data_IF_694296986575
#
_entry.id   IF_694296986575
#
_cell.length_a   1.000
_cell.length_b   1.000
_cell.length_c   1.000
_cell.angle_alpha   90.00
_cell.angle_beta   90.00
_cell.angle_gamma   90.00
#
_symmetry.space_group_name_H-M   'P 1'
#
loop_
_entity.id
_entity.type
_entity.pdbx_description
1 polymer ?
#
# COMPACT_ATOMS: atom_id res chain seq x y z
N UNK A 1 -23.12 3.41 8.06
CA UNK A 1 -22.24 3.21 7.38
C UNK A 1 -21.52 1.90 7.92
N UNK A 2 -21.07 1.68 8.81
CA UNK A 2 -20.88 0.66 9.60
C UNK A 2 -21.59 -0.74 9.94
N UNK A 3 -22.68 -0.08 10.24
CA UNK A 3 -23.52 -1.45 10.87
C UNK A 3 -24.21 -1.90 9.53
N UNK A 4 -24.10 -1.18 8.61
CA UNK A 4 -24.80 -1.47 7.12
C UNK A 4 -23.91 -2.60 6.25
N UNK A 5 -22.51 -2.39 6.52
CA UNK A 5 -21.73 -3.52 5.68
C UNK A 5 -20.67 -3.89 6.87
N UNK A 6 -21.35 -4.32 7.88
CA UNK A 6 -20.98 -5.32 8.83
C UNK A 6 -20.84 -6.70 8.38
N UNK A 7 -22.00 -7.32 7.83
CA UNK A 7 -21.81 -8.77 7.18
C UNK A 7 -21.05 -8.73 6.11
N UNK A 8 -20.62 -8.10 5.45
CA UNK A 8 -19.61 -8.31 4.35
C UNK A 8 -17.81 -8.51 5.02
N UNK A 9 -18.01 -7.33 6.15
CA UNK A 9 -16.84 -7.57 6.88
C UNK A 9 -16.19 -8.68 7.61
N UNK A 10 -17.58 -9.51 7.79
CA UNK A 10 -17.51 -10.64 8.63
C UNK A 10 -16.88 -11.52 7.98
N UNK A 11 -17.36 -11.68 6.22
CA UNK A 11 -17.56 -12.41 4.93
C UNK A 11 -15.47 -12.29 5.31
N UNK A 12 -15.03 -11.31 4.67
CA UNK A 12 -14.00 -10.65 4.60
C UNK A 12 -12.74 -11.04 5.77
N UNK A 13 -13.01 -11.04 7.08
CA UNK A 13 -12.37 -11.47 8.41
C UNK A 13 -12.27 -13.06 8.11
N UNK A 14 -13.74 -13.79 7.82
CA UNK A 14 -13.88 -15.24 7.92
C UNK A 14 -12.39 -15.31 6.88
N UNK A 15 -12.59 -15.04 5.54
CA UNK A 15 -11.63 -16.05 4.28
C UNK A 15 -10.37 -15.33 4.67
N UNK A 16 -9.96 -14.21 5.32
CA UNK A 16 -8.86 -14.02 5.74
C UNK A 16 -8.27 -14.65 6.82
N UNK A 17 -9.14 -15.48 7.48
CA UNK A 17 -8.89 -16.22 8.28
C UNK A 17 -8.57 -17.38 8.11
N UNK A 18 -9.43 -18.17 7.26
CA UNK A 18 -9.06 -19.10 6.21
C UNK A 18 -8.15 -19.17 5.94
N UNK A 19 -7.48 -18.09 5.29
CA UNK A 19 -6.28 -18.24 4.12
C UNK A 19 -5.05 -18.32 4.97
N UNK A 20 -4.94 -18.16 6.27
CA UNK A 20 -4.15 -18.22 7.32
C UNK A 20 -4.10 -19.21 7.88
N UNK A 21 -4.96 -20.26 7.80
CA UNK A 21 -5.77 -21.38 8.38
C UNK A 21 -4.65 -22.43 7.24
N UNK A 22 -4.89 -22.00 6.20
CA UNK A 22 -3.85 -22.68 4.71
C UNK A 22 -2.54 -22.06 4.73
N UNK A 23 -2.08 -21.82 5.72
CA UNK A 23 -0.69 -20.94 5.33
C UNK A 23 -0.43 -20.06 4.26
N UNK A 24 -1.40 -19.36 4.26
CA UNK A 24 -1.26 -18.21 2.77
C UNK A 24 -1.55 -16.64 3.53
N UNK A 25 -0.94 -16.00 2.98
CA UNK A 25 -0.36 -14.76 3.47
C UNK A 25 -1.37 -13.19 2.47
N UNK A 26 -1.36 -12.34 3.19
CA UNK A 26 -1.67 -10.74 2.26
C UNK A 26 -0.26 -10.45 1.89
N UNK A 27 -0.72 -9.49 0.72
CA UNK A 27 0.49 -8.59 0.66
C UNK A 27 -0.19 -7.77 -0.66
N UNK A 28 0.68 -6.25 0.15
CA UNK A 28 0.40 -5.22 -0.97
C UNK A 28 1.47 -4.25 -1.03
N UNK A 29 1.16 -3.43 -1.73
CA UNK A 29 2.53 -2.24 -2.13
C UNK A 29 1.83 -0.94 -2.42
N UNK A 30 1.82 -0.05 -1.87
CA UNK A 30 1.66 1.77 -2.48
C UNK A 30 2.62 2.53 -2.05
N UNK A 31 2.62 3.45 -2.88
CA UNK A 31 2.85 4.33 -3.41
C UNK A 31 2.18 5.85 -2.67
N UNK A 32 2.83 6.39 -1.52
CA UNK A 32 2.09 7.96 -1.78
C UNK A 32 2.59 8.97 -2.68
N UNK A 33 1.22 9.31 -3.80
CA UNK A 33 1.13 10.15 -4.71
C UNK A 33 2.25 11.59 -3.69
N UNK A 34 2.74 12.50 -4.86
CA UNK A 34 3.33 13.64 -4.24
C UNK A 34 2.35 14.80 -4.32
N UNK A 35 2.31 15.41 -2.90
CA UNK A 35 1.39 16.97 -2.59
C UNK A 35 1.60 17.56 -3.67
N UNK A 36 0.54 18.02 -4.34
CA UNK A 36 0.61 19.69 -5.42
C UNK A 36 -0.76 19.75 -5.76
N UNK A 37 -0.71 20.52 -6.85
CA UNK A 37 -1.41 20.83 -7.60
C UNK A 37 -0.96 19.90 -9.17
N UNK A 38 -1.62 19.38 -9.96
CA UNK A 38 -1.72 18.74 -10.96
C UNK A 38 -0.61 19.65 -11.89
N UNK A 39 -0.07 20.68 -12.04
CA UNK A 39 0.51 21.67 -12.84
C UNK A 39 2.08 21.84 -12.20
N UNK A 40 2.07 21.31 -10.99
CA UNK A 40 3.34 21.05 -9.82
C UNK A 40 3.61 19.75 -9.86
N UNK A 41 2.66 18.87 -10.10
CA UNK A 41 3.55 17.32 -9.57
C UNK A 41 3.35 16.29 -10.92
N UNK A 42 3.05 16.97 -12.04
CA UNK A 42 3.53 16.43 -13.69
C UNK A 42 2.02 15.52 -13.87
N UNK A 43 1.12 15.40 -13.73
CA UNK A 43 0.67 14.29 -13.53
C UNK A 43 -0.34 13.61 -14.38
N UNK A 44 0.40 13.77 -15.58
CA UNK A 44 0.33 13.43 -16.77
C UNK A 44 -0.34 11.95 -17.72
N UNK A 45 -0.31 11.46 -18.17
CA UNK A 45 -0.75 10.31 -18.74
C UNK A 45 0.60 8.86 -18.48
N UNK A 46 1.44 9.62 -18.85
CA UNK A 46 2.75 8.69 -19.26
C UNK A 46 3.79 8.19 -17.96
N UNK A 47 2.78 9.79 -16.92
CA UNK A 47 3.62 9.45 -15.35
C UNK A 47 2.70 8.38 -14.66
N UNK A 48 1.75 8.32 -15.10
CA UNK A 48 1.13 7.32 -14.92
C UNK A 48 0.89 5.80 -15.28
N UNK A 49 1.25 5.91 -16.29
CA UNK A 49 1.99 4.26 -16.92
C UNK A 49 3.28 3.97 -16.03
N UNK A 50 4.22 4.95 -15.92
CA UNK A 50 5.50 4.80 -15.11
C UNK A 50 5.18 4.34 -13.66
N UNK A 51 4.50 5.12 -12.81
CA UNK A 51 3.68 4.74 -11.55
C UNK A 51 3.20 3.56 -11.49
N UNK A 52 2.53 3.32 -12.68
CA UNK A 52 1.95 1.61 -12.43
C UNK A 52 3.27 0.24 -12.75
N UNK A 53 3.57 0.73 -13.78
CA UNK A 53 4.85 -0.20 -14.17
C UNK A 53 6.14 0.19 -12.59
N UNK A 54 6.19 0.85 -12.23
CA UNK A 54 6.94 1.22 -10.98
C UNK A 54 6.50 0.30 -9.89
N UNK A 55 5.04 0.73 -9.65
CA UNK A 55 4.57 -0.58 -8.63
C UNK A 55 4.75 -1.95 -8.88
N UNK A 56 4.15 -2.08 -10.30
CA UNK A 56 4.18 -2.97 -10.35
C UNK A 56 5.73 -4.09 -10.41
N UNK A 57 6.89 -3.43 -10.68
CA UNK A 57 8.22 -4.25 -10.48
C UNK A 57 8.67 -4.01 -9.14
N UNK A 58 8.19 -2.96 -8.35
CA UNK A 58 8.40 -3.25 -6.89
C UNK A 58 7.26 -4.02 -6.02
N UNK A 59 5.96 -4.76 -6.47
CA UNK A 59 5.26 -5.46 -6.46
C UNK A 59 6.03 -6.91 -6.56
N UNK A 60 6.66 -7.81 -7.89
CA UNK A 60 7.24 -8.28 -8.37
C UNK A 60 8.56 -8.70 -7.26
N UNK A 61 9.48 -8.05 -7.14
CA UNK A 61 10.36 -7.57 -6.30
C UNK A 61 10.20 -8.07 -4.78
N UNK A 62 9.10 -7.84 -4.24
CA UNK A 62 8.81 -7.91 -2.50
C UNK A 62 8.04 -9.97 -2.52
N UNK A 63 7.70 -9.55 -3.59
CA UNK A 63 6.87 -11.09 -3.78
C UNK A 63 7.89 -12.26 -3.74
N UNK A 64 8.97 -11.83 -4.34
CA UNK A 64 10.35 -13.20 -5.11
C UNK A 64 10.69 -12.83 -3.68
N UNK A 65 11.30 -11.44 -2.80
CA UNK A 65 11.55 -11.77 -1.54
C UNK A 65 10.89 -12.44 -0.50
N UNK A 66 9.56 -12.42 -0.40
CA UNK A 66 8.57 -13.43 0.11
C UNK A 66 9.11 -14.67 0.00
N UNK A 67 9.18 -15.13 -1.16
CA UNK A 67 8.98 -16.11 -1.42
C UNK A 67 10.26 -16.60 -1.02
N UNK A 68 11.50 -16.34 -1.52
CA UNK A 68 12.67 -16.33 -1.08
C UNK A 68 13.07 -16.77 0.13
N UNK A 69 12.53 -15.63 0.81
CA UNK A 69 12.54 -16.12 2.75
C UNK A 69 11.89 -16.99 3.34
N UNK A 70 10.87 -17.79 1.93
CA UNK A 70 10.43 -19.10 3.08
C UNK A 70 10.71 -20.20 1.97
N UNK A 71 11.84 -19.90 1.18
CA UNK A 71 12.43 -21.59 0.07
C UNK A 71 11.27 -21.60 -0.93
N UNK A 72 10.75 -20.66 -1.29
CA UNK A 72 9.23 -21.06 -1.84
C UNK A 72 9.24 -20.57 -3.38
N UNK A 73 8.33 -20.88 -4.19
CA UNK A 73 8.51 -20.82 -5.64
C UNK A 73 6.70 -20.05 -5.71
N UNK A 74 7.53 -18.60 -6.37
CA UNK A 74 5.99 -17.88 -6.73
C UNK A 74 5.48 -18.11 -8.17
N UNK A 75 4.50 -18.36 -8.31
CA UNK A 75 3.24 -17.83 -9.65
C UNK A 75 2.56 -17.30 -9.63
N UNK A 76 2.80 -16.08 -9.80
CA UNK A 76 1.72 -14.79 -10.23
C UNK A 76 0.37 -14.81 -11.18
N UNK A 77 -1.18 -14.45 -10.71
CA UNK A 77 -1.75 -14.55 -10.89
C UNK A 77 -2.38 -12.93 -10.82
N UNK A 78 -2.99 -12.57 -12.31
CA UNK A 78 -3.34 -11.30 -12.57
C UNK A 78 -4.78 -11.07 -12.80
N UNK A 79 -5.79 -10.35 -13.03
CA UNK A 79 -7.03 -9.85 -13.01
C UNK A 79 -6.62 -9.87 -14.69
N UNK A 80 -7.96 -9.88 -15.58
CA UNK A 80 -7.53 -9.33 -16.83
C UNK A 80 -7.80 -8.03 -17.45
N UNK A 81 -6.86 -7.79 -17.54
CA UNK A 81 -6.73 -6.57 -17.89
C UNK A 81 -6.84 -6.58 -19.66
N UNK A 82 -7.68 -5.30 -20.77
CA UNK A 82 -8.01 -5.28 -21.90
C UNK A 82 -6.47 -6.09 -23.01
N UNK A 83 -6.89 -6.65 -23.79
CA UNK A 83 -5.80 -7.52 -24.56
C UNK A 83 -4.97 -6.66 -25.15
N UNK A 84 -5.19 -5.27 -24.94
CA UNK A 84 -4.00 -4.75 -25.64
C UNK A 84 -3.34 -4.28 -24.69
N UNK A 85 -3.29 -3.89 -23.98
CA UNK A 85 -2.71 -3.84 -22.12
C UNK A 85 -1.89 -4.37 -22.19
N UNK A 86 -2.52 -6.18 -21.91
CA UNK A 86 -1.81 -7.51 -22.02
C UNK A 86 -0.53 -7.29 -22.64
N UNK A 87 -0.65 -6.88 -23.94
CA UNK A 87 0.74 -7.37 -25.24
C UNK A 87 1.71 -6.63 -25.03
N UNK A 88 1.56 -5.73 -24.51
CA UNK A 88 2.17 -4.42 -24.33
C UNK A 88 3.21 -4.74 -22.72
N UNK A 89 2.09 -5.60 -21.25
CA UNK A 89 3.04 -5.33 -20.23
C UNK A 89 3.66 -6.96 -20.16
N UNK A 90 3.23 -7.82 -20.73
CA UNK A 90 3.98 -9.37 -20.41
C UNK A 90 5.15 -9.19 -20.69
N UNK A 91 6.05 -8.16 -22.00
CA UNK A 91 7.41 -8.02 -22.50
C UNK A 91 7.85 -7.62 -21.68
N UNK A 92 7.44 -6.46 -21.02
CA UNK A 92 8.23 -5.51 -20.04
C UNK A 92 8.49 -6.43 -18.72
N UNK A 93 7.32 -6.94 -18.34
CA UNK A 93 7.51 -7.85 -17.39
C UNK A 93 8.89 -9.14 -17.29
N UNK A 94 8.28 -10.30 -18.23
CA UNK A 94 9.33 -10.40 -18.51
C UNK A 94 10.87 -9.80 -18.61
N UNK A 95 11.45 -8.81 -19.58
CA UNK A 95 12.25 -8.04 -19.11
C UNK A 95 13.00 -7.49 -17.72
N UNK A 96 11.68 -7.36 -17.08
CA UNK A 96 12.04 -6.94 -15.43
C UNK A 96 12.70 -8.24 -14.91
N UNK A 97 12.08 -9.11 -14.42
CA UNK A 97 12.50 -10.45 -13.80
C UNK A 97 14.07 -11.23 -14.49
N UNK A 98 13.59 -11.63 -15.53
CA UNK A 98 14.85 -12.07 -16.28
C UNK A 98 16.61 -10.98 -16.19
N UNK A 99 16.19 -9.66 -16.59
CA UNK A 99 17.47 -8.86 -16.20
C UNK A 99 17.57 -8.54 -14.89
N UNK A 100 16.70 -8.33 -13.95
CA UNK A 100 16.99 -8.57 -12.65
C UNK A 100 17.88 -9.82 -11.89
N UNK A 101 17.36 -11.55 -12.86
CA UNK A 101 18.05 -12.21 -11.91
C UNK A 101 19.12 -12.56 -11.94
N UNK A 102 20.06 -11.55 -12.97
CA UNK A 102 21.37 -11.74 -12.91
C UNK A 102 22.08 -11.20 -11.97
N UNK A 103 21.43 -10.00 -11.06
CA UNK A 103 22.08 -9.32 -10.06
C UNK A 103 21.10 -9.76 -8.75
N UNK A 104 20.33 -10.20 -8.43
CA UNK A 104 19.23 -10.51 -7.82
C UNK A 104 18.33 -11.94 -7.61
N UNK A 105 19.39 -12.87 -6.79
CA UNK A 105 18.89 -14.61 -7.10
C UNK A 105 17.22 -14.49 -6.56
N UNK A 106 16.73 -14.22 -5.76
CA UNK A 106 15.40 -13.60 -5.48
C UNK A 106 14.78 -13.90 -6.43
N UNK A 107 14.62 -13.16 -7.41
CA UNK A 107 13.64 -13.35 -8.56
C UNK A 107 13.67 -14.42 -9.08
N UNK A 108 14.56 -15.58 -8.97
CA UNK A 108 14.91 -16.69 -10.07
C UNK A 108 13.51 -17.36 -8.98
N UNK A 109 12.89 -17.32 -7.91
CA UNK A 109 11.32 -17.97 -7.12
C UNK A 109 10.31 -17.44 -7.93
N UNK A 110 10.59 -16.42 -8.64
CA UNK A 110 10.00 -16.40 -9.66
C UNK A 110 9.26 -17.29 -11.26
N UNK A 111 8.74 -18.26 -11.31
CA UNK A 111 8.80 -19.41 -12.25
C UNK A 111 8.54 -19.05 -13.73
N UNK A 112 7.21 -17.84 -13.80
CA UNK A 112 6.97 -18.01 -14.68
C UNK A 112 6.47 -16.84 -14.83
N UNK A 113 6.31 -15.57 -15.74
CA UNK A 113 5.64 -14.23 -15.62
C UNK A 113 3.81 -14.33 -14.98
N UNK A 114 3.67 -13.53 -14.73
CA UNK A 114 1.81 -13.25 -13.89
C UNK A 114 1.20 -13.05 -15.36
N UNK A 115 0.71 -14.58 -15.13
CA UNK A 115 -0.55 -14.82 -15.85
C UNK A 115 -1.90 -14.32 -15.69
N UNK A 116 -2.95 -14.13 -16.85
CA UNK A 116 -4.42 -13.34 -15.85
C UNK A 116 -5.18 -14.30 -16.78
N UNK A 117 -6.25 -13.72 -15.39
CA UNK A 117 -7.11 -14.96 -15.43
C UNK A 117 -8.32 -13.99 -15.08
N UNK A 118 -9.68 -14.41 -15.58
CA UNK A 118 -11.07 -13.91 -15.42
C UNK A 118 -11.66 -13.60 -14.62
N UNK A 119 -11.26 -12.31 -14.30
CA UNK A 119 -12.28 -11.73 -12.51
C UNK A 119 -13.36 -12.78 -12.30
N UNK A 120 -14.44 -12.65 -13.34
CA UNK A 120 -15.87 -12.90 -13.35
C UNK A 120 -15.67 -14.62 -12.58
N UNK A 121 -14.89 -15.62 -13.19
CA UNK A 121 -14.67 -16.66 -12.99
C UNK A 121 -13.73 -17.15 -11.81
N UNK A 122 -12.99 -15.98 -10.91
CA UNK A 122 -12.41 -16.25 -9.95
C UNK A 122 -12.48 -16.04 -8.87
N UNK A 123 -12.90 -16.51 -8.31
CA UNK A 123 -13.15 -15.93 -6.49
C UNK A 123 -11.58 -16.13 -5.74
N UNK A 124 -10.95 -15.85 -6.39
CA UNK A 124 -9.60 -15.60 -6.14
C UNK A 124 -9.29 -14.13 -5.86
N UNK A 125 -9.97 -13.88 -7.51
CA UNK A 125 -9.46 -12.35 -7.88
C UNK A 125 -10.82 -11.58 -6.97
N UNK A 126 -11.75 -12.16 -6.91
CA UNK A 126 -12.77 -11.01 -6.22
C UNK A 126 -12.64 -10.87 -4.57
N UNK A 127 -11.54 -11.98 -3.96
CA UNK A 127 -11.46 -11.56 -2.80
C UNK A 127 -10.06 -10.78 -2.78
N UNK A 128 -9.15 -10.96 -3.80
CA UNK A 128 -8.05 -10.08 -3.53
C UNK A 128 -8.56 -8.81 -3.83
N UNK A 129 -9.33 -8.30 -4.92
CA UNK A 129 -10.11 -7.16 -4.45
C UNK A 129 -10.70 -6.19 -3.45
N UNK A 130 -11.45 -7.39 -2.91
CA UNK A 130 -11.72 -6.75 -1.09
C UNK A 130 -10.71 -6.51 -0.38
N UNK A 131 -9.51 -7.54 -0.59
CA UNK A 131 -8.26 -7.28 0.33
C UNK A 131 -7.73 -5.98 -0.10
N UNK A 132 -7.71 -5.16 -2.06
CA UNK A 132 -7.44 -4.34 -2.16
C UNK A 132 -8.58 -2.91 -1.86
N UNK A 133 -9.73 -3.35 -1.61
CA UNK A 133 -10.63 -2.19 -1.42
C UNK A 133 -10.22 -1.93 0.30
N UNK A 134 -9.89 -2.63 1.51
CA UNK A 134 -10.01 -3.26 2.36
C UNK A 134 -8.55 -1.99 2.87
N UNK A 135 -7.17 -2.23 2.13
CA UNK A 135 -6.04 -1.52 2.43
C UNK A 135 -6.40 0.42 2.15
N UNK A 136 -7.14 -0.13 0.48
CA UNK A 136 -7.26 1.29 0.36
C UNK A 136 -7.74 2.44 1.16
N UNK A 137 -8.81 1.60 2.01
CA UNK A 137 -9.08 2.55 3.22
C UNK A 137 -8.27 2.74 4.08
N UNK A 138 -7.82 1.80 4.38
CA UNK A 138 -6.67 1.77 5.66
C UNK A 138 -5.70 2.68 5.43
N UNK A 139 -5.08 2.98 3.72
CA UNK A 139 -3.97 3.89 3.77
C UNK A 139 -4.97 5.40 3.75
N UNK A 140 -5.73 5.31 3.21
CA UNK A 140 -6.75 6.52 3.51
C UNK A 140 -6.82 7.21 4.70
N UNK A 141 -7.36 6.39 5.91
CA UNK A 141 -7.09 6.37 7.44
C UNK A 141 -5.52 6.97 7.74
N UNK A 142 -4.59 6.36 7.63
CA UNK A 142 -3.50 6.87 7.67
C UNK A 142 -3.19 8.35 7.12
N UNK A 143 -3.44 8.65 6.29
CA UNK A 143 -2.91 9.56 5.23
C UNK A 143 -3.79 10.91 5.31
N UNK A 144 -5.45 10.82 5.22
CA UNK A 144 -5.82 11.98 5.22
C UNK A 144 -6.96 11.98 6.05
N UNK A 145 -6.63 13.74 6.94
CA UNK A 145 -7.01 13.96 8.11
C UNK A 145 -8.38 14.12 8.55
N UNK A 146 -9.01 13.97 7.47
CA UNK A 146 -10.66 14.01 7.75
C UNK A 146 -11.37 12.75 7.19
N UNK A 147 -10.54 11.65 7.58
CA UNK A 147 -10.84 10.34 6.66
C UNK A 147 -12.20 9.54 7.30
N UNK A 148 -13.51 9.75 6.41
CA UNK A 148 -14.49 8.29 7.10
C UNK A 148 -13.98 7.11 7.45
N UNK A 149 -12.88 6.55 7.02
CA UNK A 149 -12.50 5.57 7.19
C UNK A 149 -11.84 4.54 8.81
N UNK A 150 -12.05 5.80 9.57
CA UNK A 150 -11.75 5.13 10.78
C UNK A 150 -11.94 4.14 11.56
N UNK A 151 -13.11 4.04 11.30
CA UNK A 151 -14.03 2.37 11.54
C UNK A 151 -12.67 1.32 11.39
N UNK A 152 -12.10 1.09 10.26
CA UNK A 152 -11.60 0.06 9.60
C UNK A 152 -10.23 -0.43 10.86
N UNK A 153 -9.73 0.78 11.50
CA UNK A 153 -8.90 0.04 12.67
C UNK A 153 -9.92 -0.19 13.96
N UNK A 154 -11.05 0.20 13.60
CA UNK A 154 -11.67 -0.53 14.99
C UNK A 154 -13.07 -1.65 15.00
N UNK A 155 -12.94 -2.17 13.74
CA UNK A 155 -13.53 -3.26 13.15
C UNK A 155 -13.08 -4.26 13.41
N UNK A 156 -13.62 -5.10 14.72
CA UNK A 156 -13.39 -6.53 15.20
C UNK A 156 -13.05 -7.79 14.29
N UNK A 157 -14.28 -7.21 12.92
CA UNK A 157 -14.09 -8.38 11.97
C UNK A 157 -13.02 -8.62 11.40
N UNK A 158 -12.55 -7.31 11.23
CA UNK A 158 -11.35 -7.65 10.33
C UNK A 158 -9.41 -7.53 11.28
N UNK A 159 -9.97 -7.99 12.35
CA UNK A 159 -8.74 -8.60 13.36
C UNK A 159 -7.88 -9.49 13.13
N UNK A 160 -8.39 -10.34 12.15
CA UNK A 160 -8.00 -11.71 11.31
C UNK A 160 -6.76 -11.16 10.21
N UNK A 161 -6.97 -9.97 9.84
CA UNK A 161 -5.87 -9.23 9.13
C UNK A 161 -4.37 -8.86 9.22
N UNK A 162 -4.66 -8.95 11.08
CA UNK A 162 -3.30 -8.42 11.75
C UNK A 162 -2.22 -8.78 11.91
N UNK A 163 -1.39 -9.42 11.36
CA UNK A 163 -0.40 -10.36 10.93
C UNK A 163 -0.47 -11.44 9.75
N UNK A 164 -1.46 -10.62 8.98
CA UNK A 164 -1.63 -12.09 7.73
C UNK A 164 -0.62 -11.21 6.56
N UNK A 165 -0.04 -10.38 6.81
CA UNK A 165 0.59 -9.62 5.67
C UNK A 165 1.95 -9.92 5.41
N UNK A 166 2.36 -10.22 4.72
CA UNK A 166 3.87 -10.23 4.09
C UNK A 166 4.82 -9.48 5.01
N UNK A 167 5.99 -9.51 5.28
CA UNK A 167 7.07 -8.42 5.50
C UNK A 167 7.42 -7.25 4.62
N UNK A 168 7.33 -8.03 3.14
CA UNK A 168 7.66 -7.24 2.45
C UNK A 168 6.68 -6.14 1.87
N UNK A 169 5.16 -6.40 2.26
CA UNK A 169 4.05 -5.57 2.11
C UNK A 169 4.49 -4.01 2.90
N UNK A 170 4.29 -3.08 2.21
CA UNK A 170 4.84 -1.90 2.33
C UNK A 170 3.70 -0.52 1.55
N UNK A 171 3.20 0.40 2.29
CA UNK A 171 3.10 1.83 2.08
C UNK A 171 3.94 2.61 2.06
N UNK A 172 4.88 2.82 0.79
CA UNK A 172 5.68 3.60 0.71
C UNK A 172 5.51 5.26 0.66
N UNK A 173 6.05 6.20 1.30
CA UNK A 173 5.75 7.47 1.91
C UNK A 173 6.39 8.54 1.14
N UNK A 174 5.98 9.52 0.43
CA UNK A 174 6.97 10.28 -0.36
C UNK A 174 7.06 11.71 0.40
N UNK A 175 7.94 11.89 0.55
CA UNK A 175 9.24 12.55 1.03
C UNK A 175 8.63 13.56 2.57
N UNK A 176 8.10 12.18 3.23
CA UNK A 176 8.09 12.50 4.47
C UNK A 176 8.81 12.22 5.56
N UNK A 177 9.38 12.48 6.40
CA UNK A 177 10.47 12.85 7.94
C UNK A 177 9.96 11.27 8.61
N UNK A 178 8.97 10.30 8.41
CA UNK A 178 8.90 9.17 8.35
C UNK A 178 9.06 8.41 8.13
N UNK A 179 9.10 6.90 8.93
CA UNK A 179 9.86 5.47 8.09
C UNK A 179 8.37 5.03 7.45
N UNK A 180 8.28 4.74 6.24
CA UNK A 180 7.73 3.66 5.53
C UNK A 180 6.51 2.66 6.49
N UNK A 181 5.50 2.41 6.24
CA UNK A 181 4.46 1.66 6.93
C UNK A 181 4.54 0.28 6.35
N UNK A 182 4.74 -0.77 7.53
CA UNK A 182 5.05 -1.99 6.83
C UNK A 182 3.98 -2.79 7.36
N UNK A 183 3.81 -4.22 6.66
CA UNK A 183 2.91 -5.24 7.03
C UNK A 183 1.49 -4.55 7.80
N UNK A 184 1.15 -4.82 8.70
CA UNK A 184 -0.69 -4.75 9.42
C UNK A 184 -0.66 -3.15 9.60
N UNK A 185 1.01 -2.52 9.40
CA UNK A 185 0.66 -1.14 9.94
C UNK A 185 -0.28 -0.17 10.15
N UNK A 186 -0.52 -0.12 8.43
CA UNK A 186 -1.95 0.38 7.86
C UNK A 186 -3.17 0.08 8.71
N UNK A 187 -3.45 -0.40 9.38
CA UNK A 187 -4.36 -1.03 10.11
C UNK A 187 -4.46 -0.11 11.11
N UNK A 188 -3.23 -0.33 12.16
CA UNK A 188 -2.97 0.48 13.29
C UNK A 188 -4.19 1.79 13.85
N UNK A 189 -4.35 1.77 14.69
CA UNK A 189 -5.43 2.84 15.35
C UNK A 189 -4.63 4.26 15.17
N UNK A 190 -3.16 4.04 16.01
CA UNK A 190 -2.54 5.32 16.01
C UNK A 190 -2.17 5.90 14.51
N UNK A 191 -2.28 7.05 14.05
CA UNK A 191 -1.95 7.82 12.81
C UNK A 191 -0.88 8.07 13.05
N UNK A 192 0.27 7.53 13.06
CA UNK A 192 1.36 8.00 13.41
C UNK A 192 2.27 9.06 11.94
N UNK A 193 1.61 9.12 10.70
CA UNK A 193 1.52 9.89 9.35
C UNK A 193 0.93 11.48 9.59
N UNK A 194 -0.03 11.43 11.37
CA UNK A 194 -0.45 12.92 11.29
C UNK A 194 -0.32 13.16 12.52
N UNK A 195 -0.10 12.33 13.33
CA UNK A 195 0.50 12.74 14.53
C UNK A 195 1.34 13.57 14.60
N UNK A 196 2.19 13.45 13.83
CA UNK A 196 3.30 13.92 13.84
C UNK A 196 3.55 15.53 12.71
N UNK A 197 2.51 15.14 12.06
CA UNK A 197 2.05 16.19 11.11
C UNK A 197 1.84 17.46 11.76
N UNK A 198 1.09 17.31 13.18
CA UNK A 198 -0.01 18.35 13.63
C UNK A 198 0.95 18.45 14.37
N UNK A 199 2.30 17.96 15.19
CA UNK A 199 3.62 18.29 15.94
C UNK A 199 4.84 19.62 14.65
N UNK A 200 4.59 19.11 13.69
CA UNK A 200 5.48 20.46 13.21
C UNK A 200 4.64 21.67 12.87
N UNK A 201 3.07 21.72 12.34
CA UNK A 201 2.42 22.67 12.36
C UNK A 201 2.38 23.78 13.90
N UNK A 202 2.04 22.82 15.31
CA UNK A 202 2.99 22.83 15.92
C UNK A 202 3.95 23.62 16.35
N UNK A 203 5.16 23.26 15.91
CA UNK A 203 6.48 24.20 15.62
C UNK A 203 6.52 25.22 15.24
N UNK A 204 5.73 25.45 13.86
CA UNK A 204 5.36 26.33 13.77
C UNK A 204 5.04 27.72 14.06
N UNK A 205 4.10 27.47 14.51
CA UNK A 205 3.20 28.24 16.49
C UNK A 205 3.89 28.31 16.83
N UNK A 206 4.80 27.58 17.48
CA UNK A 206 5.35 27.89 18.46
C UNK A 206 6.70 28.94 17.99
N UNK A 207 7.42 28.63 16.92
CA UNK A 207 8.14 29.21 16.21
C UNK A 207 7.28 30.97 16.44
N UNK A 208 6.62 30.70 15.80
CA UNK A 208 5.78 32.80 15.39
C UNK A 208 5.65 33.24 16.79
N UNK A 209 5.25 32.13 17.60
CA UNK A 209 5.18 32.51 19.13
C UNK A 209 5.98 33.47 19.80
N UNK A 210 7.10 32.30 19.86
CA UNK A 210 8.92 32.78 19.96
C UNK A 210 9.25 34.02 19.32
N UNK A 211 9.17 34.28 18.61
CA UNK A 211 9.41 35.46 17.54
C UNK A 211 8.67 36.79 18.02
N UNK A 212 6.99 36.79 18.23
CA UNK A 212 6.24 37.68 18.75
C UNK A 212 6.39 38.02 19.74
N UNK A 213 7.20 37.21 20.82
CA UNK A 213 7.84 37.20 22.42
C UNK A 213 9.42 38.10 22.53
N UNK A 214 10.02 37.89 21.21
CA UNK A 214 11.18 38.38 21.30
C UNK A 214 10.86 39.68 20.85
N UNK A 215 10.33 40.02 20.20
CA UNK A 215 9.81 41.18 18.71
C UNK A 215 9.04 42.26 20.39
N UNK A 216 8.65 41.63 21.06
CA UNK A 216 8.07 42.73 22.00
C UNK A 216 8.83 42.59 23.15
N UNK A 217 9.85 41.77 23.56
CA UNK A 217 11.12 42.36 24.18
C UNK A 217 12.01 43.19 23.93
N UNK A 218 12.06 43.51 22.81
CA UNK A 218 12.84 44.39 22.08
C UNK A 218 12.29 45.80 22.34
N UNK A 219 10.56 45.92 21.89
CA UNK A 219 10.20 47.16 22.20
C UNK A 219 10.42 47.92 23.30
N UNK A 220 10.21 47.20 24.24
CA UNK A 220 10.29 47.57 26.38
C UNK A 220 11.95 47.95 26.93
N UNK A 221 12.53 47.72 25.81
CA UNK A 221 14.39 48.25 25.99
C UNK A 221 14.34 50.10 24.89
#
# INVERSE_FOLDING_TARGET
MYEERRQNLRVLGSLISKLRNLGGQLFYYAEEKPLGTPKETNCGPDEFKGREESAMRESLNRLARAADANDESVLVLMDQINEKSRKQRLPAMYAHILGRVSWHEEMRRTVEPPMHIDSQLSANIQFADWVCAMIKRAIDYQLVEDSRYAWIAEARELQAAFGAFTHESKLHLWQRSIDDLHHSEVLNRERRVIARSGSLLQKEENQKMLERVRMASQKNS
#
